data_IF_783783528966
#
_entry.id   IF_783783528966
#
_cell.length_a   1.000
_cell.length_b   1.000
_cell.length_c   1.000
_cell.angle_alpha   90.00
_cell.angle_beta   90.00
_cell.angle_gamma   90.00
#
_symmetry.space_group_name_H-M   'P 1'
#
loop_
_entity.id
_entity.type
_entity.pdbx_description
1 polymer ?
#
# COMPACT_ATOMS: atom_id res chain seq x y z
N UNK A 1 -9.26 12.25 37.41
CA UNK A 1 -8.04 11.22 36.35
C UNK A 1 -7.53 10.34 37.12
N UNK A 2 -8.03 8.76 36.56
CA UNK A 2 -7.76 7.99 36.74
C UNK A 2 -6.57 6.86 35.73
N UNK A 3 -5.32 7.27 35.51
CA UNK A 3 -4.89 6.64 34.09
C UNK A 3 -4.51 5.52 34.41
N UNK A 4 -5.40 4.76 33.83
CA UNK A 4 -4.97 2.88 33.81
C UNK A 4 -3.71 2.99 33.05
N UNK A 5 -2.79 2.59 33.44
CA UNK A 5 -1.40 2.26 32.82
C UNK A 5 -2.39 1.11 31.77
N UNK A 6 -2.08 1.24 30.72
CA UNK A 6 -2.52 -0.06 29.53
C UNK A 6 -2.24 -1.63 30.16
N UNK A 7 -2.99 -2.24 30.23
CA UNK A 7 -2.58 -3.61 30.76
C UNK A 7 -1.95 -4.05 29.76
N UNK A 8 -0.68 -4.85 29.97
CA UNK A 8 0.27 -5.16 28.95
C UNK A 8 -0.23 -6.38 28.33
N UNK A 9 -1.38 -6.01 27.32
CA UNK A 9 -1.68 -7.28 26.53
C UNK A 9 -0.54 -7.98 25.85
N UNK A 10 -1.15 -9.44 25.21
CA UNK A 10 0.51 -10.19 24.92
C UNK A 10 0.24 -9.97 23.44
N UNK A 11 1.44 -9.83 23.16
CA UNK A 11 0.89 -10.76 20.96
C UNK A 11 2.28 -11.28 20.78
N UNK A 12 2.59 -12.38 19.81
CA UNK A 12 3.03 -13.60 19.71
C UNK A 12 3.65 -13.64 18.39
N UNK A 13 4.35 -13.86 17.70
CA UNK A 13 4.50 -14.65 16.15
C UNK A 13 4.73 -16.06 16.56
N UNK A 14 3.99 -16.74 15.95
CA UNK A 14 3.32 -18.35 16.26
C UNK A 14 4.33 -18.64 14.76
N UNK A 15 5.32 -19.75 15.44
CA UNK A 15 5.82 -20.41 14.41
C UNK A 15 5.52 -21.96 14.51
N UNK A 16 5.61 -22.52 13.04
CA UNK A 16 4.86 -23.99 12.77
C UNK A 16 5.81 -24.38 11.30
N UNK A 17 4.77 -25.10 10.92
CA UNK A 17 5.12 -26.26 9.61
C UNK A 17 4.71 -25.21 8.01
N UNK A 18 5.96 -24.75 7.46
CA UNK A 18 5.29 -23.75 6.00
C UNK A 18 3.91 -24.88 5.38
N UNK A 19 3.94 -26.27 5.26
CA UNK A 19 3.15 -27.02 5.04
C UNK A 19 1.51 -26.31 5.37
N UNK A 20 1.43 -25.73 6.40
CA UNK A 20 0.02 -25.20 7.28
C UNK A 20 -0.34 -24.01 6.43
N UNK A 21 0.14 -22.79 5.62
CA UNK A 21 0.05 -21.97 5.01
C UNK A 21 0.09 -22.20 3.37
N UNK A 22 0.84 -23.31 3.52
CA UNK A 22 0.92 -23.42 1.47
C UNK A 22 -0.54 -25.00 1.65
N UNK A 23 -0.79 -25.77 2.50
CA UNK A 23 -2.25 -26.33 2.64
C UNK A 23 -1.33 -27.36 1.54
N UNK A 24 -0.03 -28.13 1.82
CA UNK A 24 0.74 -29.32 1.17
C UNK A 24 0.39 -30.55 2.48
N UNK A 25 0.43 -30.09 3.22
CA UNK A 25 0.22 -31.41 4.19
C UNK A 25 -0.97 -31.38 5.46
N UNK A 26 -1.43 -32.12 6.03
CA UNK A 26 -2.34 -31.78 7.65
C UNK A 26 -1.39 -31.73 9.00
N UNK A 27 -1.63 -30.82 9.09
CA UNK A 27 -1.02 -30.87 10.79
C UNK A 27 -0.47 -32.03 11.52
N UNK A 28 0.60 -31.96 11.67
CA UNK A 28 0.84 -33.82 13.06
C UNK A 28 0.59 -33.50 14.35
N UNK A 29 0.63 -34.18 14.64
CA UNK A 29 0.60 -34.33 16.20
C UNK A 29 1.46 -33.87 17.57
N UNK A 30 2.57 -34.54 16.75
CA UNK A 30 4.01 -34.19 17.21
C UNK A 30 4.92 -32.84 16.74
N UNK A 31 4.11 -32.37 15.55
CA UNK A 31 4.89 -31.45 15.29
C UNK A 31 4.45 -30.23 16.16
N UNK A 32 5.87 -29.99 16.47
CA UNK A 32 5.53 -28.40 17.59
C UNK A 32 5.41 -26.90 17.11
N UNK A 33 3.94 -26.24 17.85
CA UNK A 33 4.43 -25.44 17.50
C UNK A 33 5.07 -23.96 18.25
N UNK A 34 5.43 -23.03 17.97
CA UNK A 34 6.01 -22.37 18.77
C UNK A 34 5.75 -20.98 19.29
N UNK A 35 5.13 -20.57 20.39
CA UNK A 35 5.17 -19.47 20.47
C UNK A 35 6.52 -18.31 20.94
N UNK A 36 6.45 -17.03 20.08
CA UNK A 36 7.50 -16.23 20.25
C UNK A 36 6.76 -14.71 20.86
N UNK A 37 7.09 -14.66 22.50
CA UNK A 37 6.35 -13.36 23.21
C UNK A 37 6.78 -12.04 22.57
N UNK A 38 6.39 -11.25 22.04
CA UNK A 38 7.06 -10.32 21.58
C UNK A 38 6.27 -9.05 22.14
N UNK A 39 7.10 -7.57 22.20
CA UNK A 39 6.36 -5.74 22.27
C UNK A 39 5.53 -6.34 21.21
N UNK A 40 4.07 -5.82 21.54
CA UNK A 40 3.01 -5.26 20.70
C UNK A 40 3.89 -4.40 19.25
N UNK A 41 3.37 -4.71 18.28
CA UNK A 41 3.78 -4.20 17.13
C UNK A 41 2.59 -3.61 16.68
N UNK A 42 1.14 -3.58 16.54
CA UNK A 42 0.15 -3.14 16.20
C UNK A 42 0.28 -1.56 16.73
N UNK A 43 -0.24 -0.34 15.38
CA UNK A 43 0.16 0.96 15.29
C UNK A 43 -1.21 0.84 15.65
N UNK A 44 -2.17 0.30 15.59
CA UNK A 44 -3.32 1.24 16.23
C UNK A 44 -4.44 -0.55 16.48
N UNK A 45 -5.43 -0.48 16.99
CA UNK A 45 -5.85 -1.79 18.03
C UNK A 45 -7.57 -1.97 17.41
N UNK A 46 -7.98 -3.09 16.68
CA UNK A 46 -6.87 -3.97 15.84
C UNK A 46 -6.65 -3.35 14.68
N UNK A 47 -5.46 -3.60 14.47
CA UNK A 47 -5.02 -3.26 13.10
C UNK A 47 -5.52 -4.10 12.13
N UNK A 48 -5.34 -4.14 10.66
CA UNK A 48 -5.18 -4.49 9.79
C UNK A 48 -4.28 -5.06 9.06
N UNK A 49 -3.20 -4.36 9.25
CA UNK A 49 -1.46 -4.77 8.81
C UNK A 49 -0.50 -4.47 9.75
N UNK A 50 0.51 -5.64 10.28
CA UNK A 50 1.02 -5.46 11.34
C UNK A 50 2.39 -5.79 10.61
N UNK A 51 3.67 -5.05 11.13
CA UNK A 51 4.78 -5.15 10.37
C UNK A 51 6.04 -5.87 11.27
N UNK A 52 6.68 -6.82 11.47
CA UNK A 52 7.77 -7.29 12.64
C UNK A 52 8.83 -7.09 12.40
N UNK A 53 9.80 -6.43 12.82
CA UNK A 53 11.26 -5.96 12.39
C UNK A 53 11.80 -6.78 13.29
N UNK A 54 12.64 -7.97 12.70
CA UNK A 54 12.95 -8.96 14.22
C UNK A 54 14.16 -8.49 15.11
N UNK A 55 15.12 -7.45 14.40
CA UNK A 55 16.01 -6.55 15.00
C UNK A 55 15.39 -5.63 16.07
N UNK A 56 14.36 -5.28 15.97
CA UNK A 56 13.54 -4.12 16.89
C UNK A 56 13.20 -4.82 18.35
N UNK A 57 12.52 -6.57 18.05
CA UNK A 57 12.29 -6.56 19.33
C UNK A 57 13.39 -7.23 20.16
N UNK A 58 14.26 -7.39 20.27
CA UNK A 58 14.99 -7.68 21.42
C UNK A 58 15.13 -8.94 21.81
N UNK A 59 15.13 -9.07 23.25
CA UNK A 59 15.18 -10.61 23.72
C UNK A 59 13.15 -11.07 23.87
N UNK A 60 13.30 -12.07 22.94
CA UNK A 60 12.06 -12.59 23.06
C UNK A 60 11.68 -13.76 24.17
N UNK A 61 10.62 -13.87 24.65
CA UNK A 61 10.50 -15.47 25.22
C UNK A 61 10.13 -16.71 24.54
N UNK A 62 10.35 -17.66 24.06
CA UNK A 62 10.06 -18.61 23.28
C UNK A 62 9.57 -19.67 23.74
N UNK A 63 8.21 -20.45 23.92
CA UNK A 63 7.60 -21.67 24.02
C UNK A 63 7.23 -22.39 23.08
N UNK A 64 8.29 -23.76 22.94
CA UNK A 64 7.59 -25.05 22.06
C UNK A 64 6.98 -25.94 22.91
N UNK A 65 5.52 -25.98 22.04
CA UNK A 65 4.68 -27.11 22.69
C UNK A 65 3.81 -27.98 21.34
N UNK A 66 3.55 -28.66 21.61
CA UNK A 66 2.53 -29.73 20.59
C UNK A 66 1.10 -29.53 20.26
N UNK A 67 0.40 -30.02 19.88
CA UNK A 67 -1.34 -29.57 19.98
C UNK A 67 -1.58 -29.50 21.15
N UNK A 68 -1.40 -30.70 21.79
CA UNK A 68 -2.12 -31.52 22.80
C UNK A 68 -1.50 -30.02 23.87
N UNK A 69 -1.01 -29.04 23.93
CA UNK A 69 -0.42 -28.61 25.32
C UNK A 69 0.67 -28.59 25.78
N UNK A 70 1.19 -30.23 25.37
CA UNK A 70 2.56 -30.23 26.29
C UNK A 70 3.85 -29.67 25.56
N UNK A 71 4.51 -29.26 26.63
CA UNK A 71 5.31 -28.24 26.35
C UNK A 71 6.84 -28.85 26.11
N UNK A 72 7.23 -28.84 24.98
CA UNK A 72 8.64 -29.48 24.58
C UNK A 72 9.45 -28.78 24.97
N UNK A 73 9.85 -27.44 25.35
CA UNK A 73 10.77 -26.42 25.73
C UNK A 73 10.68 -25.40 25.84
N UNK A 74 11.58 -24.47 25.97
CA UNK A 74 11.79 -23.03 26.44
C UNK A 74 12.92 -22.62 26.45
N UNK A 75 12.54 -21.10 25.81
CA UNK A 75 14.21 -20.87 25.98
C UNK A 75 13.63 -18.53 25.78
N UNK A 76 14.74 -18.03 26.10
CA UNK A 76 15.11 -16.31 25.66
C UNK A 76 15.47 -16.66 24.36
N UNK A 77 15.29 -15.91 23.29
CA UNK A 77 15.94 -15.85 21.95
C UNK A 77 16.07 -14.62 21.75
N UNK A 78 16.73 -13.68 20.96
CA UNK A 78 16.92 -11.92 20.70
C UNK A 78 16.43 -12.32 19.49
N UNK A 79 15.58 -11.36 19.14
CA UNK A 79 14.41 -11.51 17.88
C UNK A 79 15.10 -11.47 16.39
N UNK A 80 16.98 -11.05 16.32
CA UNK A 80 17.52 -10.80 15.29
C UNK A 80 18.07 -12.00 14.90
N UNK A 81 18.38 -13.22 15.77
CA UNK A 81 18.26 -14.30 15.61
C UNK A 81 17.20 -15.36 15.58
N UNK A 82 16.09 -15.11 15.16
CA UNK A 82 15.10 -15.60 15.29
C UNK A 82 15.08 -16.44 13.78
N UNK A 83 15.72 -15.83 12.86
CA UNK A 83 15.39 -15.87 11.03
C UNK A 83 16.69 -15.00 10.67
N UNK A 84 17.96 -15.46 11.08
CA UNK A 84 19.11 -15.59 10.41
C UNK A 84 18.92 -16.23 8.89
N UNK A 85 18.80 -15.04 8.09
CA UNK A 85 18.89 -15.99 6.33
C UNK A 85 17.16 -15.89 5.99
N UNK A 86 16.39 -15.89 6.64
CA UNK A 86 14.84 -16.55 6.32
C UNK A 86 14.54 -17.88 7.01
N UNK A 87 16.06 -18.16 7.61
CA UNK A 87 15.87 -19.67 8.34
C UNK A 87 15.73 -19.49 10.08
N UNK A 88 14.93 -20.73 10.54
CA UNK A 88 15.17 -20.72 11.99
C UNK A 88 16.86 -20.73 12.59
N UNK A 89 17.37 -19.59 13.10
CA UNK A 89 18.39 -19.59 14.09
C UNK A 89 18.42 -20.71 14.68
N UNK A 90 20.30 -20.61 15.29
CA UNK A 90 20.77 -21.51 16.35
C UNK A 90 19.61 -21.81 17.54
N UNK A 91 19.14 -20.72 17.79
CA UNK A 91 18.44 -21.00 19.58
C UNK A 91 16.70 -21.89 18.94
N UNK A 92 16.50 -21.27 17.77
CA UNK A 92 15.47 -22.16 17.57
C UNK A 92 15.64 -23.44 17.09
N UNK A 93 16.48 -23.90 16.63
CA UNK A 93 16.85 -25.30 16.27
C UNK A 93 17.21 -26.06 17.36
N UNK A 94 17.75 -25.28 18.95
CA UNK A 94 17.95 -25.88 19.85
C UNK A 94 16.60 -26.08 20.54
N UNK A 95 15.98 -25.47 20.21
CA UNK A 95 14.11 -25.66 20.59
C UNK A 95 13.26 -26.66 20.69
N UNK A 96 13.54 -26.64 19.33
CA UNK A 96 12.54 -28.10 18.33
C UNK A 96 13.30 -28.96 17.81
N UNK A 97 14.13 -28.93 17.81
CA UNK A 97 15.32 -30.35 17.11
C UNK A 97 15.80 -29.84 16.29
N UNK A 98 16.89 -30.22 15.42
CA UNK A 98 17.73 -30.06 14.07
C UNK A 98 16.98 -30.58 13.00
N UNK A 99 16.16 -31.56 13.05
CA UNK A 99 15.27 -31.96 11.63
C UNK A 99 14.06 -31.05 11.67
N UNK A 100 13.30 -30.66 12.75
CA UNK A 100 11.48 -29.83 12.45
C UNK A 100 12.13 -28.49 11.93
N UNK A 101 13.54 -28.04 12.85
CA UNK A 101 13.73 -26.72 12.39
C UNK A 101 13.47 -25.85 11.25
N UNK A 102 14.31 -27.13 9.77
CA UNK A 102 14.24 -26.36 8.71
C UNK A 102 12.17 -25.96 7.90
N UNK A 103 11.83 -26.31 8.42
CA UNK A 103 10.61 -26.26 8.32
C UNK A 103 9.72 -24.91 9.12
N UNK A 104 10.01 -24.66 9.76
CA UNK A 104 9.69 -23.43 10.98
C UNK A 104 9.57 -22.27 10.25
N UNK A 105 8.27 -21.36 10.13
CA UNK A 105 8.10 -20.12 9.80
C UNK A 105 7.07 -19.98 10.27
N UNK A 106 7.28 -18.11 10.16
CA UNK A 106 6.08 -17.06 10.80
C UNK A 106 4.81 -17.82 10.06
N UNK A 107 3.89 -18.54 11.11
CA UNK A 107 2.14 -19.21 10.51
C UNK A 107 1.80 -17.60 10.54
N UNK A 108 1.37 -16.89 11.87
CA UNK A 108 0.77 -15.84 12.10
C UNK A 108 1.36 -14.83 13.17
N UNK A 109 0.85 -13.39 13.72
CA UNK A 109 1.14 -12.59 14.27
C UNK A 109 -0.12 -12.90 15.32
N UNK A 110 -0.57 -13.07 16.65
CA UNK A 110 -1.46 -13.05 17.60
C UNK A 110 -1.21 -11.54 18.47
N UNK A 111 -2.88 -10.94 18.97
CA UNK A 111 -2.69 -10.09 19.24
C UNK A 111 -3.73 -9.97 20.31
N UNK A 112 -3.72 -9.90 21.55
CA UNK A 112 -4.78 -10.13 22.79
C UNK A 112 -5.41 -9.15 22.86
N UNK A 113 -6.83 -9.84 22.56
CA UNK A 113 -7.77 -8.26 22.61
C UNK A 113 -8.51 -7.95 23.91
N UNK A 114 -8.57 -6.95 24.22
CA UNK A 114 -8.95 -6.49 25.39
C UNK A 114 -10.49 -7.43 25.92
N UNK A 115 -10.83 -7.48 25.27
CA UNK A 115 -12.09 -8.43 25.86
C UNK A 115 -12.13 -9.95 25.94
N UNK A 116 -10.81 -10.15 25.90
CA UNK A 116 -10.29 -11.80 25.76
C UNK A 116 -10.06 -12.46 24.41
N UNK A 117 -9.50 -13.35 24.23
CA UNK A 117 -9.17 -13.61 22.60
C UNK A 117 -8.36 -13.02 22.16
N UNK A 118 -8.17 -13.60 20.45
CA UNK A 118 -6.55 -12.91 20.24
C UNK A 118 -7.54 -12.35 18.56
N UNK A 119 -7.07 -11.32 18.08
CA UNK A 119 -6.82 -11.62 16.50
C UNK A 119 -5.76 -12.13 15.94
N UNK A 120 -5.85 -12.69 14.97
CA UNK A 120 -4.58 -13.18 14.21
C UNK A 120 -4.22 -12.72 12.72
N UNK A 121 -2.98 -12.89 12.39
CA UNK A 121 -2.49 -11.68 11.13
C UNK A 121 -1.70 -12.76 10.38
N UNK A 122 -2.48 -13.29 9.42
CA UNK A 122 -1.68 -14.16 8.17
C UNK A 122 -0.23 -13.52 7.77
N UNK A 123 0.89 -14.55 7.72
CA UNK A 123 1.85 -13.88 6.83
C UNK A 123 1.75 -13.98 5.42
N UNK A 124 2.20 -12.90 4.98
CA UNK A 124 2.04 -12.41 3.46
C UNK A 124 3.38 -12.24 2.89
N UNK A 125 4.06 -11.78 4.12
CA UNK A 125 5.62 -11.79 3.07
C UNK A 125 6.92 -11.95 4.46
N UNK A 126 7.68 -12.76 3.96
CA UNK A 126 8.86 -13.20 5.01
C UNK A 126 10.30 -12.70 4.11
N UNK A 127 10.90 -11.98 5.37
CA UNK A 127 12.09 -11.84 4.53
C UNK A 127 13.28 -12.12 5.85
N UNK A 128 14.52 -12.01 5.65
CA UNK A 128 15.46 -12.04 6.70
C UNK A 128 15.53 -10.77 8.00
N UNK A 129 14.96 -9.81 7.48
CA UNK A 129 14.91 -8.88 8.35
C UNK A 129 13.53 -8.49 8.82
N UNK A 130 12.40 -8.70 8.55
CA UNK A 130 11.15 -8.47 8.81
C UNK A 130 10.17 -9.54 8.13
N UNK A 131 8.90 -9.23 8.89
CA UNK A 131 7.54 -9.84 8.27
C UNK A 131 6.45 -9.20 8.14
N UNK A 132 5.61 -8.95 7.23
CA UNK A 132 4.66 -8.25 6.78
C UNK A 132 3.34 -9.48 7.03
N UNK A 133 2.19 -9.19 8.31
CA UNK A 133 1.16 -9.85 8.95
C UNK A 133 -0.01 -8.89 8.25
N UNK A 134 -1.36 -9.75 7.64
CA UNK A 134 -2.72 -9.24 7.56
C UNK A 134 -3.75 -9.93 8.13
N UNK A 135 -4.70 -8.99 9.12
CA UNK A 135 -5.09 -9.76 9.64
C UNK A 135 -6.49 -10.59 9.13
N UNK A 136 -7.09 -11.92 9.70
CA UNK A 136 -7.71 -13.06 9.29
C UNK A 136 -8.84 -12.98 9.73
N UNK A 137 -9.26 -12.59 11.17
CA UNK A 137 -10.16 -12.52 11.81
C UNK A 137 -10.71 -11.05 12.05
N UNK A 138 -11.78 -10.83 11.60
CA UNK A 138 -12.66 -10.13 12.34
C UNK A 138 -13.21 -9.77 13.72
N UNK A 139 -13.09 -10.57 14.14
CA UNK A 139 -13.74 -10.89 15.59
C UNK A 139 -12.85 -11.44 16.42
N UNK A 140 -11.87 -11.68 17.87
CA UNK A 140 -11.34 -12.21 18.45
C UNK A 140 -11.65 -13.95 18.57
N UNK A 141 -10.58 -14.74 18.61
CA UNK A 141 -10.82 -16.01 18.76
C UNK A 141 -9.78 -16.64 19.65
N UNK A 142 -10.43 -18.02 20.32
CA UNK A 142 -9.80 -18.54 21.15
C UNK A 142 -9.01 -18.02 22.71
N UNK A 143 -10.30 -17.57 22.93
CA UNK A 143 -10.72 -17.26 24.42
C UNK A 143 -9.79 -18.01 25.49
N UNK A 144 -8.97 -17.35 26.36
CA UNK A 144 -8.27 -18.38 27.33
C UNK A 144 -6.53 -18.10 27.34
N UNK A 145 -5.72 -18.63 27.73
CA UNK A 145 -4.00 -18.65 27.72
C UNK A 145 -3.63 -18.81 26.86
N UNK A 146 -2.65 -18.37 26.08
CA UNK A 146 -1.85 -18.24 24.52
C UNK A 146 -2.08 -19.99 24.49
N UNK A 147 -1.51 -20.60 25.64
CA UNK A 147 -0.53 -22.14 25.27
C UNK A 147 -1.61 -23.07 25.57
N UNK A 148 -3.30 -22.66 25.49
CA UNK A 148 -3.76 -24.00 25.47
C UNK A 148 -4.41 -23.89 23.81
N UNK A 149 -3.94 -22.93 22.67
CA UNK A 149 -3.96 -23.38 21.72
C UNK A 149 -5.19 -23.18 21.23
N UNK A 150 -6.62 -22.82 22.16
CA UNK A 150 -7.61 -22.61 21.55
C UNK A 150 -8.04 -21.71 20.10
N UNK A 151 -6.85 -20.85 19.84
CA UNK A 151 -6.71 -19.80 19.20
C UNK A 151 -6.41 -20.92 17.22
N UNK A 152 -5.56 -22.06 17.87
CA UNK A 152 -4.74 -22.51 16.66
C UNK A 152 -5.97 -22.49 15.82
N UNK A 153 -7.14 -23.63 15.93
CA UNK A 153 -7.69 -24.00 14.66
C UNK A 153 -8.52 -23.15 13.88
N UNK A 154 -9.17 -22.23 14.51
CA UNK A 154 -10.12 -21.04 14.08
C UNK A 154 -9.08 -20.28 13.15
N UNK A 155 -7.83 -20.11 13.34
CA UNK A 155 -6.97 -19.18 12.75
C UNK A 155 -6.66 -19.68 11.33
N UNK A 156 -6.05 -21.29 11.24
CA UNK A 156 -5.92 -21.87 10.34
C UNK A 156 -7.04 -22.14 9.36
N UNK A 157 -8.23 -22.34 9.75
CA UNK A 157 -9.27 -22.61 9.34
C UNK A 157 -9.33 -21.17 8.11
N UNK A 158 -9.64 -19.89 8.62
CA UNK A 158 -9.52 -18.31 8.26
C UNK A 158 -8.61 -18.14 7.12
N UNK A 159 -7.23 -18.34 7.48
CA UNK A 159 -6.63 -18.55 6.71
C UNK A 159 -6.62 -19.58 4.94
N UNK A 160 -6.87 -20.90 5.53
CA UNK A 160 -7.34 -21.98 4.73
C UNK A 160 -8.53 -20.95 3.15
N UNK A 161 -9.43 -20.62 4.09
CA UNK A 161 -10.50 -19.29 3.50
C UNK A 161 -9.60 -18.75 2.56
N UNK A 162 -9.15 -18.44 2.78
CA UNK A 162 -8.15 -17.09 2.46
C UNK A 162 -6.61 -17.15 1.44
N UNK A 163 -6.29 -18.77 1.53
CA UNK A 163 -5.20 -19.30 1.30
C UNK A 163 -4.38 -18.48 -0.11
N UNK A 164 -5.74 -18.22 -1.16
CA UNK A 164 -5.08 -17.85 -2.58
C UNK A 164 -4.67 -16.72 -2.59
N UNK A 165 -5.40 -16.06 -1.65
CA UNK A 165 -4.98 -13.79 -1.58
C UNK A 165 -3.61 -13.94 -0.83
N UNK A 166 -3.53 -14.83 0.33
CA UNK A 166 -2.83 -14.40 1.62
C UNK A 166 -1.62 -14.83 0.64
N UNK A 167 -1.72 -16.30 0.23
CA UNK A 167 0.16 -16.81 -0.53
C UNK A 167 0.36 -16.39 -1.62
N UNK A 168 -0.52 -15.64 -2.45
CA UNK A 168 -0.26 -14.61 -3.47
C UNK A 168 -0.68 -13.16 -3.37
N UNK A 169 -0.10 -12.60 -2.31
CA UNK A 169 -0.76 -11.27 -2.04
C UNK A 169 -0.87 -10.22 -2.78
N UNK A 170 0.61 -10.33 -3.49
CA UNK A 170 1.11 -8.87 -4.62
C UNK A 170 0.03 -9.28 -5.69
N UNK A 171 -0.80 -10.22 -5.80
CA UNK A 171 -1.52 -10.13 -6.61
C UNK A 171 -3.32 -9.98 -6.69
N UNK A 172 -3.52 -9.96 -5.08
CA UNK A 172 -4.72 -9.91 -4.80
C UNK A 172 -5.30 -8.97 -3.88
N UNK A 173 -4.13 -7.82 -4.26
CA UNK A 173 -4.74 -6.59 -3.61
C UNK A 173 -6.61 -5.85 -4.15
N UNK A 174 -7.64 -5.59 -3.20
CA UNK A 174 -8.70 -5.45 -3.68
C UNK A 174 -8.89 -3.70 -4.11
N UNK A 175 -9.55 -3.65 -4.59
CA UNK A 175 -9.85 -2.13 -5.33
C UNK A 175 -11.73 -1.90 -5.25
N UNK A 176 -11.97 -0.87 -4.19
CA UNK A 176 -13.08 -0.64 -4.47
C UNK A 176 -14.09 0.11 -5.65
N UNK A 177 -13.27 1.10 -6.23
CA UNK A 177 -13.27 1.66 -7.06
C UNK A 177 -12.89 1.65 -8.36
N UNK A 178 -13.21 -0.20 -9.17
CA UNK A 178 -12.52 -0.21 -10.39
C UNK A 178 -13.00 0.53 -11.10
N UNK A 179 -12.15 1.19 -12.34
CA UNK A 179 -12.29 2.16 -13.24
C UNK A 179 -12.70 3.51 -13.20
N UNK A 180 -12.93 3.97 -11.64
CA UNK A 180 -12.71 5.36 -10.85
C UNK A 180 -11.36 5.79 -10.53
N UNK A 181 -10.79 6.80 -11.05
CA UNK A 181 -10.09 7.37 -10.23
C UNK A 181 -10.36 8.47 -9.15
N UNK A 182 -10.29 7.96 -7.63
CA UNK A 182 -10.35 9.08 -6.42
C UNK A 182 -9.50 9.92 -6.47
N UNK A 183 -9.18 10.97 -6.20
CA UNK A 183 -8.36 12.19 -6.20
C UNK A 183 -8.35 13.59 -5.53
N UNK A 184 -7.58 14.22 -4.63
CA UNK A 184 -7.40 15.54 -4.59
C UNK A 184 -5.97 15.78 -5.65
N UNK A 185 -5.91 17.19 -5.11
CA UNK A 185 -4.82 17.96 -6.02
C UNK A 185 -4.19 18.95 -4.97
N UNK A 186 -3.55 19.46 -5.52
CA UNK A 186 -2.43 20.46 -4.84
C UNK A 186 -1.84 21.64 -5.91
N UNK A 187 -1.84 22.55 -6.19
CA UNK A 187 -1.19 23.34 -7.01
C UNK A 187 0.43 23.91 -6.10
N UNK A 188 1.18 23.22 -6.24
CA UNK A 188 2.63 24.12 -5.16
C UNK A 188 2.54 25.58 -5.58
N UNK A 189 2.70 26.28 -5.27
CA UNK A 189 3.50 27.50 -5.68
C UNK A 189 3.75 28.65 -4.37
N UNK A 190 4.97 28.84 -4.24
CA UNK A 190 6.29 28.48 -5.30
C UNK A 190 6.17 27.15 -4.95
N UNK A 191 6.73 26.86 -6.54
CA UNK A 191 7.22 24.98 -6.75
C UNK A 191 8.33 24.96 -5.90
N UNK A 192 8.04 23.89 -5.16
CA UNK A 192 9.38 23.41 -4.11
C UNK A 192 10.14 22.39 -5.25
N UNK A 193 11.29 22.07 -4.53
CA UNK A 193 12.47 21.24 -5.36
C UNK A 193 11.24 19.96 -4.49
N UNK A 194 10.72 18.62 -5.66
CA UNK A 194 10.15 18.22 -5.52
C UNK A 194 10.54 17.15 -5.25
N UNK A 195 11.85 16.55 -5.25
CA UNK A 195 12.77 15.57 -4.13
C UNK A 195 12.74 15.40 -3.12
N UNK A 196 13.18 17.06 -2.39
CA UNK A 196 13.78 17.66 -0.92
C UNK A 196 12.25 16.87 -0.48
N UNK A 197 11.22 17.83 -1.20
CA UNK A 197 9.85 18.13 -0.57
C UNK A 197 8.93 16.22 -0.59
N UNK A 198 9.10 15.47 -1.61
CA UNK A 198 8.72 13.88 -0.93
C UNK A 198 9.91 13.75 0.24
N UNK A 199 11.29 13.65 0.34
CA UNK A 199 12.05 13.18 1.05
C UNK A 199 11.81 13.60 2.56
N UNK A 200 11.21 15.01 2.63
CA UNK A 200 10.42 15.22 3.83
C UNK A 200 8.95 14.62 4.05
N UNK A 201 8.28 14.75 2.88
CA UNK A 201 7.11 13.88 3.36
C UNK A 201 7.16 12.59 3.69
N UNK A 202 8.12 12.09 3.25
CA UNK A 202 7.99 10.33 3.56
C UNK A 202 8.44 10.11 4.72
N UNK A 203 9.48 11.70 5.25
CA UNK A 203 10.13 10.91 6.43
C UNK A 203 8.88 11.69 7.53
N UNK A 204 8.21 12.45 7.66
CA UNK A 204 6.97 12.94 8.44
C UNK A 204 5.97 11.86 8.78
N UNK A 205 5.95 10.84 7.17
CA UNK A 205 5.08 9.30 7.26
C UNK A 205 5.90 8.47 8.45
N UNK A 206 7.10 8.36 8.25
CA UNK A 206 7.80 7.74 8.85
C UNK A 206 7.94 7.94 10.32
N UNK A 207 7.82 8.48 10.75
CA UNK A 207 7.80 9.33 11.89
C UNK A 207 6.41 9.54 12.77
N UNK A 208 5.41 9.07 11.79
CA UNK A 208 3.96 8.46 12.50
C UNK A 208 2.90 10.08 12.41
N UNK A 209 3.93 11.53 11.54
CA UNK A 209 2.77 12.55 11.80
C UNK A 209 1.75 12.50 11.21
N UNK A 210 1.34 11.17 10.07
CA UNK A 210 -0.29 10.98 10.06
C UNK A 210 -0.58 9.76 11.21
N UNK A 211 -1.19 10.23 11.69
CA UNK A 211 -1.86 9.30 12.81
C UNK A 211 -2.05 7.65 11.97
N UNK A 212 -2.10 6.57 12.66
CA UNK A 212 -2.68 5.15 12.10
C UNK A 212 -2.09 5.43 10.79
N UNK A 213 -1.34 6.12 9.82
CA UNK A 213 -0.51 5.37 8.69
C UNK A 213 0.66 5.60 8.61
N UNK A 214 1.01 4.62 7.65
CA UNK A 214 1.97 4.13 7.70
C UNK A 214 2.96 3.98 6.51
N UNK A 215 4.50 4.04 5.89
CA UNK A 215 4.68 3.61 4.40
C UNK A 215 4.13 2.88 3.99
N UNK A 216 4.07 1.95 2.58
CA UNK A 216 3.52 0.83 2.05
C UNK A 216 4.82 -0.13 2.63
N UNK A 217 4.33 -1.08 3.30
CA UNK A 217 5.53 -2.36 3.07
C UNK A 217 6.68 -2.72 2.11
N UNK A 218 7.33 -2.00 1.83
CA UNK A 218 9.02 -2.52 0.83
C UNK A 218 8.13 -2.15 -0.40
N UNK A 219 6.92 -0.95 -0.43
CA UNK A 219 7.08 -0.83 -2.14
C UNK A 219 6.33 1.08 -1.74
N UNK A 220 7.36 1.84 -0.71
CA UNK A 220 7.02 3.11 0.25
C UNK A 220 6.96 4.15 -1.15
N UNK A 221 8.16 4.15 -1.84
CA UNK A 221 8.68 4.88 -2.47
C UNK A 221 9.00 4.94 -4.12
N UNK A 222 8.47 5.42 -4.92
CA UNK A 222 8.81 5.06 -6.85
C UNK A 222 9.37 6.31 -7.23
N UNK A 223 10.12 6.27 -8.56
CA UNK A 223 10.59 6.96 -9.39
C UNK A 223 9.76 7.33 -10.54
N UNK A 224 9.47 8.02 -11.51
CA UNK A 224 8.52 7.92 -12.44
C UNK A 224 9.13 9.35 -13.43
N UNK A 225 9.81 9.28 -14.56
CA UNK A 225 10.40 10.27 -15.68
C UNK A 225 9.47 9.77 -16.66
N UNK A 226 8.36 10.29 -17.50
CA UNK A 226 7.95 10.22 -18.52
C UNK A 226 7.42 11.33 -19.18
N UNK A 227 7.78 11.30 -20.30
CA UNK A 227 7.37 12.08 -21.90
C UNK A 227 5.42 11.60 -21.87
N UNK A 228 4.81 12.43 -21.95
CA UNK A 228 3.34 12.75 -21.99
C UNK A 228 2.70 13.57 -23.40
N UNK A 229 2.19 12.56 -24.46
CA UNK A 229 1.73 13.04 -25.35
C UNK A 229 0.08 13.39 -24.84
N UNK A 230 -0.59 14.73 -24.54
CA UNK A 230 -1.89 14.69 -24.62
C UNK A 230 -2.53 15.34 -25.73
N UNK A 231 -4.11 14.71 -25.75
CA UNK A 231 -4.88 15.15 -26.51
C UNK A 231 -5.90 15.43 -25.67
N UNK A 232 -6.76 16.43 -26.33
CA UNK A 232 -8.20 17.44 -25.65
C UNK A 232 -8.74 16.96 -26.48
N UNK A 233 -9.71 15.48 -25.45
CA UNK A 233 -11.34 14.92 -26.27
C UNK A 233 -12.35 15.94 -26.30
N UNK A 234 -12.20 16.66 -27.04
CA UNK A 234 -13.42 16.91 -27.70
C UNK A 234 -15.22 16.51 -27.72
N UNK A 235 -15.12 15.56 -28.15
CA UNK A 235 -16.25 14.74 -28.58
C UNK A 235 -16.14 13.49 -29.46
N UNK A 236 -16.86 12.37 -29.19
CA UNK A 236 -18.23 12.94 -29.22
C UNK A 236 -18.99 13.36 -27.46
N UNK A 237 -19.74 13.52 -26.67
CA UNK A 237 -20.74 14.02 -25.83
C UNK A 237 -19.74 12.76 -24.92
N UNK A 238 -20.21 11.59 -24.69
CA UNK A 238 -19.98 10.40 -23.52
C UNK A 238 -18.24 10.30 -23.53
N UNK A 239 -17.38 10.71 -24.57
CA UNK A 239 -15.80 10.40 -24.38
C UNK A 239 -15.25 12.15 -24.27
N UNK A 240 -15.81 13.14 -23.62
CA UNK A 240 -15.17 14.04 -23.43
C UNK A 240 -14.12 13.98 -22.06
N UNK A 241 -13.26 14.52 -22.56
CA UNK A 241 -11.91 14.29 -21.42
C UNK A 241 -11.00 14.32 -22.03
N UNK A 242 -9.62 13.45 -21.78
CA UNK A 242 -8.24 13.38 -22.35
C UNK A 242 -8.12 12.42 -22.45
N UNK A 243 -7.56 12.40 -23.33
CA UNK A 243 -6.20 11.10 -24.09
C UNK A 243 -5.13 10.91 -23.94
N UNK A 244 -3.85 10.30 -23.58
CA UNK A 244 -2.47 10.68 -22.55
C UNK A 244 -1.60 9.26 -23.37
N UNK A 245 -0.93 9.59 -24.57
CA UNK A 245 0.14 8.16 -24.82
C UNK A 245 1.36 8.80 -23.70
N UNK A 246 1.92 7.54 -22.82
CA UNK A 246 2.54 7.38 -22.09
C UNK A 246 3.56 6.22 -22.43
N UNK A 247 5.01 6.36 -22.92
CA UNK A 247 5.77 5.39 -23.19
C UNK A 247 5.95 4.65 -22.02
N UNK A 248 6.11 3.04 -22.68
CA UNK A 248 6.07 2.34 -21.72
C UNK A 248 7.81 2.06 -21.71
N UNK A 249 8.41 0.92 -21.18
CA UNK A 249 9.88 0.55 -20.91
C UNK A 249 10.26 -0.36 -21.70
N UNK A 250 9.20 -0.86 -22.53
CA UNK A 250 9.37 -1.47 -23.83
C UNK A 250 8.82 -0.62 -25.30
N UNK A 251 8.92 -1.13 -25.96
CA UNK A 251 9.25 0.13 -27.33
C UNK A 251 7.45 0.32 -27.76
N UNK A 252 6.68 0.22 -26.91
CA UNK A 252 5.27 0.67 -27.31
C UNK A 252 4.60 1.92 -26.07
N UNK A 253 3.34 2.29 -25.96
CA UNK A 253 2.75 3.04 -25.01
C UNK A 253 1.38 2.13 -24.43
N UNK A 254 0.92 3.02 -23.04
CA UNK A 254 0.46 2.75 -22.59
C UNK A 254 -0.63 4.30 -23.04
N UNK A 255 -2.39 4.04 -23.24
CA UNK A 255 -3.31 5.02 -23.93
C UNK A 255 -3.49 5.08 -22.28
N UNK A 256 -3.71 6.53 -21.83
CA UNK A 256 -4.37 6.54 -20.70
C UNK A 256 -5.54 7.42 -21.32
N UNK A 257 -7.11 6.93 -20.69
CA UNK A 257 -8.28 7.83 -20.74
C UNK A 257 -8.74 8.43 -19.73
N UNK A 258 -9.34 9.31 -19.51
CA UNK A 258 -10.05 9.95 -18.70
C UNK A 258 -11.35 10.97 -19.23
N UNK A 259 -12.51 10.51 -18.35
CA UNK A 259 -13.69 11.36 -18.82
C UNK A 259 -13.85 12.34 -17.98
N UNK A 260 -14.48 13.46 -18.47
CA UNK A 260 -15.12 14.21 -17.72
C UNK A 260 -15.03 15.33 -18.52
N UNK A 261 -16.17 16.32 -18.13
CA UNK A 261 -16.49 17.91 -18.98
C UNK A 261 -15.77 18.56 -17.80
N UNK A 262 -15.38 18.96 -16.49
CA UNK A 262 -14.85 19.57 -15.64
C UNK A 262 -14.33 18.52 -14.56
N UNK A 263 -13.33 19.65 -14.00
CA UNK A 263 -12.37 19.12 -12.94
C UNK A 263 -12.93 18.61 -12.03
N UNK A 264 -12.66 17.30 -11.23
CA UNK A 264 -13.59 16.67 -10.23
C UNK A 264 -12.55 15.49 -9.55
N UNK A 265 -13.37 15.38 -8.30
CA UNK A 265 -12.30 14.48 -7.20
C UNK A 265 -12.41 12.89 -8.09
N UNK A 266 -13.49 12.66 -8.48
CA UNK A 266 -13.79 11.16 -9.11
C UNK A 266 -14.59 11.34 -10.09
N UNK A 267 -13.63 10.36 -11.63
CA UNK A 267 -13.25 10.23 -12.66
C UNK A 267 -13.12 9.03 -13.24
N UNK A 268 -13.94 8.84 -14.13
CA UNK A 268 -13.79 7.67 -14.54
C UNK A 268 -12.06 7.40 -15.26
N UNK A 269 -11.85 6.52 -15.84
CA UNK A 269 -10.53 5.99 -15.84
C UNK A 269 -10.20 4.90 -16.74
N UNK A 270 -9.51 4.56 -18.01
CA UNK A 270 -9.05 3.45 -18.42
C UNK A 270 -7.60 3.69 -19.07
N UNK A 271 -6.89 2.32 -18.60
CA UNK A 271 -5.28 1.89 -19.38
C UNK A 271 -5.69 1.10 -20.68
N UNK A 272 -5.10 1.27 -21.53
CA UNK A 272 -4.97 0.03 -22.62
C UNK A 272 -2.92 0.43 -22.85
N UNK A 273 -2.74 -0.52 -22.41
CA UNK A 273 -1.54 -1.52 -22.62
C UNK A 273 -0.94 -1.81 -24.04
N UNK A 274 0.23 -1.88 -24.04
CA UNK A 274 1.01 -2.38 -25.63
C UNK A 274 0.43 -1.67 -26.58
N UNK A 275 0.69 -0.77 -26.57
CA UNK A 275 0.28 0.08 -28.24
C UNK A 275 1.52 0.09 -28.76
N UNK A 276 1.39 -0.33 -30.11
CA UNK A 276 2.62 -0.29 -30.87
C UNK A 276 2.48 0.65 -31.96
N UNK A 277 2.83 2.23 -31.63
CA UNK A 277 2.18 3.50 -32.58
C UNK A 277 2.96 4.54 -31.69
N UNK A 278 3.67 5.21 -32.96
CA UNK A 278 4.51 6.13 -33.51
C UNK A 278 3.51 7.16 -33.23
N UNK A 279 4.50 8.34 -32.40
CA UNK A 279 4.07 9.61 -32.23
C UNK A 279 3.34 10.41 -33.22
N UNK A 280 3.37 10.28 -34.47
CA UNK A 280 3.10 11.00 -35.13
C UNK A 280 2.06 10.58 -35.64
N UNK A 281 1.33 9.25 -35.62
CA UNK A 281 0.00 8.51 -35.79
C UNK A 281 -0.87 8.57 -34.52
N UNK A 282 -0.73 9.04 -33.51
CA UNK A 282 -1.43 9.34 -32.19
C UNK A 282 -2.69 10.16 -32.56
N UNK A 283 -2.71 11.11 -33.19
CA UNK A 283 -4.04 11.70 -33.71
C UNK A 283 -5.14 10.90 -34.53
N UNK A 284 -4.07 10.73 -35.44
CA UNK A 284 -4.87 9.75 -36.28
C UNK A 284 -5.58 8.52 -35.52
N UNK A 285 -4.86 7.57 -34.71
CA UNK A 285 -5.12 6.46 -34.15
C UNK A 285 -6.43 7.17 -33.22
N UNK A 286 -6.42 8.20 -32.55
CA UNK A 286 -7.72 8.68 -31.54
C UNK A 286 -8.92 8.86 -32.65
N UNK A 287 -8.44 9.61 -34.03
CA UNK A 287 -9.68 9.80 -34.76
C UNK A 287 -10.09 8.91 -35.49
N UNK A 288 -9.39 7.91 -36.03
CA UNK A 288 -9.95 6.95 -37.09
C UNK A 288 -10.53 5.76 -36.38
N UNK A 289 -9.19 5.04 -35.41
CA UNK A 289 -10.03 4.01 -35.02
C UNK A 289 -11.14 4.19 -33.78
N UNK A 290 -10.80 4.77 -33.13
CA UNK A 290 -11.51 5.22 -31.64
C UNK A 290 -12.25 6.26 -31.62
N UNK A 291 -12.90 6.48 -33.14
CA UNK A 291 -14.11 7.47 -33.22
C UNK A 291 -13.79 9.26 -32.20
N UNK A 292 -12.96 9.71 -32.10
CA UNK A 292 -13.20 10.35 -31.18
C UNK A 292 -12.73 11.87 -32.03
N UNK A 293 -13.17 12.47 -31.11
CA UNK A 293 -12.76 14.20 -31.87
C UNK A 293 -11.84 14.82 -30.78
N UNK A 294 -10.89 15.31 -31.53
CA UNK A 294 -9.55 15.58 -30.60
C UNK A 294 -8.09 16.80 -30.77
N UNK A 295 -8.08 17.34 -30.25
CA UNK A 295 -7.25 18.56 -30.23
C UNK A 295 -5.95 17.93 -29.81
N UNK A 296 -4.59 17.85 -30.37
CA UNK A 296 -3.48 18.10 -29.64
C UNK A 296 -2.91 18.98 -28.86
N UNK A 297 -2.69 18.66 -27.76
CA UNK A 297 -1.89 19.87 -26.45
C UNK A 297 -0.26 19.52 -27.36
N UNK A 298 0.48 20.67 -26.27
CA UNK A 298 1.93 20.57 -26.31
C UNK A 298 2.36 19.49 -25.26
N UNK A 299 3.26 18.54 -25.58
CA UNK A 299 3.75 17.83 -25.29
C UNK A 299 4.37 18.17 -23.95
N UNK A 300 4.49 17.38 -22.94
CA UNK A 300 5.32 17.90 -21.67
C UNK A 300 6.44 16.47 -21.17
N UNK A 301 7.22 16.71 -20.25
CA UNK A 301 8.02 16.09 -19.09
C UNK A 301 7.51 15.82 -18.29
N UNK A 302 7.00 14.93 -17.40
CA UNK A 302 6.47 14.72 -15.67
C UNK A 302 7.95 13.75 -15.54
N UNK A 303 8.28 14.64 -14.14
CA UNK A 303 8.93 13.68 -13.10
C UNK A 303 7.75 13.75 -12.35
N UNK A 304 7.99 12.58 -11.26
CA UNK A 304 6.90 12.25 -10.75
C UNK A 304 7.40 11.28 -10.04
N UNK A 305 6.96 11.50 -8.57
CA UNK A 305 7.50 10.70 -7.27
C UNK A 305 6.49 10.56 -6.07
N UNK A 306 6.48 9.21 -6.00
CA UNK A 306 5.42 8.73 -5.56
C UNK A 306 5.54 8.55 -4.19
N UNK A 307 4.70 8.53 -3.03
CA UNK A 307 4.64 8.08 -1.79
C UNK A 307 3.50 7.27 -1.68
N UNK A 308 3.90 5.80 -0.96
CA UNK A 308 2.47 4.74 -0.57
C UNK A 308 2.45 4.85 0.58
N UNK A 309 1.04 5.42 1.36
CA UNK A 309 0.66 5.59 2.57
C UNK A 309 -0.47 4.48 2.85
N UNK A 310 -0.04 3.71 3.57
CA UNK A 310 -1.09 2.55 4.19
C UNK A 310 -1.98 2.71 5.44
N UNK A 311 -3.15 2.61 5.12
CA UNK A 311 -3.93 2.92 6.81
C UNK A 311 -3.73 1.88 7.41
N UNK A 312 -3.21 1.78 8.46
CA UNK A 312 -3.14 0.45 9.57
C UNK A 312 -4.17 -0.06 9.92
N UNK A 313 -5.60 0.38 10.41
CA UNK A 313 -6.56 0.38 10.94
C UNK A 313 -7.19 -0.81 9.70
N UNK A 314 -7.59 -0.03 8.21
CA UNK A 314 -8.65 -0.23 6.89
C UNK A 314 -7.53 -1.15 5.98
N UNK A 315 -5.68 -1.38 5.98
CA UNK A 315 -5.24 -1.43 4.89
C UNK A 315 -5.62 -0.88 3.39
N UNK A 316 -5.88 -0.02 3.43
CA UNK A 316 -6.45 0.90 2.30
C UNK A 316 -4.83 1.62 1.92
N UNK A 317 -4.62 1.48 0.50
CA UNK A 317 -3.44 2.13 0.59
C UNK A 317 -3.60 3.26 -0.63
N UNK A 318 -3.27 4.74 0.24
CA UNK A 318 -2.97 5.85 -0.63
C UNK A 318 -1.87 6.23 -1.25
N UNK A 319 -2.24 6.50 -2.53
CA UNK A 319 -0.39 7.11 -3.46
C UNK A 319 -0.86 9.26 -3.04
N UNK A 320 0.46 9.43 -2.68
CA UNK A 320 0.56 10.81 -2.66
C UNK A 320 2.15 11.07 -3.69
N UNK A 321 1.45 11.89 -4.39
CA UNK A 321 2.31 12.18 -5.67
C UNK A 321 3.10 13.43 -5.70
N UNK A 322 4.04 13.71 -5.72
CA UNK A 322 4.63 15.05 -6.20
C UNK A 322 5.48 15.05 -7.56
N UNK A 323 4.65 16.16 -8.42
CA UNK A 323 4.70 16.15 -9.70
C UNK A 323 5.51 17.17 -10.36
N UNK A 324 6.31 17.07 -11.38
CA UNK A 324 6.67 18.50 -11.96
C UNK A 324 6.41 18.08 -13.52
N UNK A 325 5.49 19.13 -14.26
CA UNK A 325 5.56 18.82 -15.52
C UNK A 325 6.30 20.10 -16.15
N UNK A 326 6.85 20.03 -17.11
CA UNK A 326 7.56 20.62 -17.63
C UNK A 326 7.59 20.85 -19.63
N UNK A 327 6.72 21.42 -20.32
CA UNK A 327 6.33 22.05 -21.57
C UNK A 327 7.76 21.50 -22.53
N UNK A 328 7.66 20.69 -23.17
CA UNK A 328 9.45 20.30 -23.88
C UNK A 328 9.33 21.68 -25.27
N UNK A 329 8.39 22.38 -25.73
CA UNK A 329 9.22 23.55 -26.55
C UNK A 329 8.84 24.90 -25.64
N UNK A 330 8.45 24.90 -24.54
CA UNK A 330 8.93 25.54 -23.80
C UNK A 330 9.16 25.86 -22.49
N UNK A 331 10.15 25.43 -21.77
CA UNK A 331 10.84 24.52 -20.56
C UNK A 331 10.31 25.41 -19.62
N UNK A 332 10.26 26.71 -19.24
CA UNK A 332 9.99 27.53 -18.34
C UNK A 332 8.60 27.99 -18.59
N UNK A 333 7.66 26.99 -19.05
CA UNK A 333 6.05 27.12 -18.58
C UNK A 333 5.81 25.42 -18.09
N UNK A 334 5.61 25.53 -16.58
CA UNK A 334 6.27 24.64 -15.30
C UNK A 334 4.50 24.40 -14.75
N UNK A 335 4.11 23.25 -14.28
CA UNK A 335 3.31 23.02 -13.82
C UNK A 335 4.32 22.01 -12.33
N UNK A 336 3.38 22.26 -11.01
CA UNK A 336 4.67 21.81 -10.00
C UNK A 336 3.08 21.36 -9.28
N UNK A 337 2.53 20.06 -8.73
CA UNK A 337 1.76 19.54 -7.83
C UNK A 337 1.90 18.65 -6.92
N UNK A 338 0.54 18.18 -5.80
CA UNK A 338 0.49 17.42 -5.45
C UNK A 338 -0.38 16.23 -5.83
N UNK A 339 -0.36 15.51 -5.73
CA UNK A 339 -1.75 14.44 -5.86
C UNK A 339 -2.16 13.66 -4.62
N UNK A 340 -3.31 13.01 -4.21
CA UNK A 340 -3.62 12.11 -3.00
C UNK A 340 -4.51 11.43 -3.90
N UNK A 341 -4.31 9.81 -4.24
CA UNK A 341 -4.77 9.17 -4.83
C UNK A 341 -5.12 7.67 -3.97
N UNK A 342 -6.69 7.36 -3.82
CA UNK A 342 -6.71 5.73 -3.54
C UNK A 342 -6.61 4.83 -4.55
N UNK A 343 -5.90 3.87 -3.71
CA UNK A 343 -4.74 2.84 -5.13
C UNK A 343 -5.78 1.26 -4.76
N UNK A 344 -5.46 0.77 -3.89
CA UNK A 344 -6.08 -0.55 -3.72
C UNK A 344 -6.26 -0.87 -1.95
N UNK A 345 -6.51 -1.85 -1.49
CA UNK A 345 -6.06 -2.42 -0.37
C UNK A 345 -5.90 -3.85 -0.24
N UNK A 346 -4.74 -3.81 1.03
CA UNK A 346 -4.43 -4.94 1.53
C UNK A 346 -5.48 -6.08 2.08
N UNK A 347 -5.94 -5.84 2.35
CA UNK A 347 -7.08 -5.57 3.20
C UNK A 347 -7.71 -7.32 2.69
N UNK A 348 -7.95 -8.52 3.79
CA UNK A 348 -8.33 -9.66 3.23
C UNK A 348 -9.83 -9.67 3.85
N UNK A 349 -10.22 -8.85 4.59
CA UNK A 349 -11.39 -8.69 4.90
C UNK A 349 -12.61 -7.86 4.03
N UNK A 350 -13.25 -7.90 4.48
CA UNK A 350 -14.47 -6.68 3.85
C UNK A 350 -14.53 -5.21 4.46
N UNK A 351 -14.43 -4.07 3.66
CA UNK A 351 -14.50 -3.38 4.51
C UNK A 351 -15.98 -1.84 3.59
N UNK A 352 -16.34 -1.24 4.20
CA UNK A 352 -17.35 -0.42 3.75
C UNK A 352 -16.64 0.33 2.58
N UNK A 353 -16.67 0.64 1.54
CA UNK A 353 -16.27 1.51 0.50
C UNK A 353 -15.95 3.12 1.17
N UNK A 354 -17.40 3.42 1.91
CA UNK A 354 -17.25 4.65 2.65
C UNK A 354 -16.25 5.18 3.45
N UNK A 355 -15.32 4.10 4.02
CA UNK A 355 -13.74 4.52 4.84
C UNK A 355 -13.12 4.71 3.56
N UNK A 356 -13.45 4.52 2.55
CA UNK A 356 -11.86 4.77 1.23
C UNK A 356 -11.67 6.42 1.71
N UNK A 357 -13.21 7.34 1.48
CA UNK A 357 -13.71 8.45 1.32
C UNK A 357 -13.56 9.07 2.65
N UNK A 358 -13.85 8.62 4.02
CA UNK A 358 -13.37 9.34 4.79
C UNK A 358 -11.81 9.07 5.69
N UNK A 359 -11.29 8.15 5.43
CA UNK A 359 -9.76 8.15 5.04
C UNK A 359 -9.26 9.03 4.12
N UNK A 360 -9.44 9.30 3.03
CA UNK A 360 -8.88 9.97 2.28
C UNK A 360 -9.46 11.73 2.39
N UNK A 361 -10.16 11.94 3.25
CA UNK A 361 -10.99 13.39 3.50
C UNK A 361 -9.92 13.91 4.65
N UNK A 362 -9.36 12.69 5.64
CA UNK A 362 -8.44 12.57 7.10
C UNK A 362 -7.18 13.29 6.16
N UNK A 363 -6.62 12.22 5.18
CA UNK A 363 -5.45 12.40 4.89
C UNK A 363 -5.12 13.85 3.72
N UNK A 364 -6.11 13.94 3.38
CA UNK A 364 -6.21 15.61 2.70
C UNK A 364 -6.05 16.65 3.48
N UNK A 365 -6.92 16.77 4.65
CA UNK A 365 -6.81 17.62 5.60
C UNK A 365 -5.35 17.92 6.52
N UNK A 366 -4.75 16.55 6.34
CA UNK A 366 -3.03 16.61 6.77
C UNK A 366 -2.12 17.04 6.06
N UNK A 367 -2.59 16.77 4.60
CA UNK A 367 -1.88 17.41 3.48
C UNK A 367 -2.15 19.09 3.77
N UNK A 368 -3.47 19.14 3.30
CA UNK A 368 -3.41 20.91 3.69
C UNK A 368 -2.82 21.44 4.79
N UNK A 369 -2.94 20.92 5.70
CA UNK A 369 -1.77 21.18 7.15
C UNK A 369 -0.51 21.72 6.39
N UNK A 370 -0.01 20.52 6.28
CA UNK A 370 1.61 20.40 5.70
C UNK A 370 1.94 21.09 4.79
N UNK A 371 1.15 21.06 3.39
CA UNK A 371 1.39 22.06 2.60
C UNK A 371 1.41 23.58 3.46
N UNK A 372 0.39 24.02 3.78
CA UNK A 372 0.08 25.38 4.37
C UNK A 372 1.26 25.84 4.95
N UNK A 373 1.94 24.94 5.78
CA UNK A 373 3.14 25.09 7.30
C UNK A 373 4.63 25.60 6.18
N UNK A 374 4.49 24.43 5.19
CA UNK A 374 5.43 25.05 4.36
C UNK A 374 5.71 25.49 3.20
N UNK A 375 4.14 26.85 2.99
CA UNK A 375 4.08 27.92 2.13
C UNK A 375 4.20 27.78 0.81
N UNK A 376 3.19 26.33 0.44
CA UNK A 376 3.03 25.50 -0.83
C UNK A 376 1.63 25.55 -1.69
N UNK A 377 0.69 25.58 -0.35
CA UNK A 377 -0.74 25.56 -0.84
C UNK A 377 -1.38 25.33 0.60
N UNK A 378 -2.55 26.18 0.27
CA UNK A 378 -3.31 26.42 1.34
C UNK A 378 -4.89 26.02 1.49
N UNK A 379 -5.32 25.12 0.46
CA UNK A 379 -6.50 24.61 0.04
C UNK A 379 -6.41 23.60 -1.35
N UNK A 380 -6.79 22.40 -1.22
CA UNK A 380 -6.58 21.63 -2.18
C UNK A 380 -7.68 21.80 -3.85
N UNK A 381 -7.29 21.30 -4.96
CA UNK A 381 -7.81 21.80 -6.25
C UNK A 381 -8.14 20.64 -6.70
N UNK A 382 -9.06 20.73 -8.21
CA UNK A 382 -9.38 19.72 -9.19
C UNK A 382 -8.37 19.67 -10.26
N UNK A 383 -7.74 21.16 -10.27
CA UNK A 383 -6.88 21.20 -11.51
C UNK A 383 -6.19 20.19 -12.42
N UNK A 384 -6.89 19.76 -13.71
CA UNK A 384 -5.98 18.92 -14.23
C UNK A 384 -5.31 19.43 -14.91
N UNK A 385 -4.47 18.15 -15.53
CA UNK A 385 -3.17 18.40 -16.42
C UNK A 385 -3.61 19.23 -18.03
N UNK A 386 -5.15 19.02 -18.19
CA UNK A 386 -5.77 18.81 -19.25
C UNK A 386 -6.10 20.35 -18.98
N UNK A 387 -6.69 21.15 -18.09
CA UNK A 387 -6.77 22.49 -17.05
C UNK A 387 -5.59 23.35 -17.98
N UNK A 388 -4.53 22.85 -17.15
CA UNK A 388 -2.98 23.56 -17.68
C UNK A 388 -2.82 23.84 -18.86
N UNK A 389 -3.12 22.70 -19.57
CA UNK A 389 -2.31 23.06 -21.07
C UNK A 389 -3.14 23.85 -22.05
N UNK A 390 -4.91 23.62 -21.15
CA UNK A 390 -5.70 25.25 -22.28
C UNK A 390 -5.26 26.40 -21.76
N UNK A 391 -4.87 26.64 -20.38
CA UNK A 391 -4.71 27.69 -19.83
C UNK A 391 -3.26 28.01 -20.55
N UNK A 392 -2.11 27.57 -20.49
CA UNK A 392 -1.00 27.65 -21.23
C UNK A 392 -1.41 28.10 -22.54
N UNK A 393 -2.09 27.52 -23.58
CA UNK A 393 -2.32 27.77 -24.95
C UNK A 393 -3.00 29.10 -24.71
N UNK A 394 -3.68 29.44 -23.82
CA UNK A 394 -4.77 30.56 -23.74
C UNK A 394 -3.69 31.77 -24.13
N UNK A 395 -2.63 31.86 -22.68
CA UNK A 395 -1.36 32.94 -22.28
C UNK A 395 -0.48 32.80 -23.48
N UNK A 396 -0.44 31.86 -23.97
CA UNK A 396 0.45 31.81 -25.10
C UNK A 396 0.37 30.29 -26.12
N UNK A 397 -0.91 31.77 -27.32
CA UNK A 397 -0.72 31.46 -28.17
C UNK A 397 -0.14 29.89 -29.66
N UNK A 398 0.94 30.33 -29.24
CA UNK A 398 2.26 29.94 -29.96
C UNK A 398 2.66 28.53 -29.49
N UNK A 399 1.84 27.85 -28.55
CA UNK A 399 2.24 26.58 -28.50
C UNK A 399 1.19 25.99 -28.72
N UNK A 400 0.07 26.54 -29.15
CA UNK A 400 -0.91 25.56 -30.07
C UNK A 400 -0.50 24.78 -31.50
N UNK A 401 0.55 25.02 -31.58
CA UNK A 401 1.05 24.71 -33.17
C UNK A 401 2.14 24.08 -33.34
N UNK A 402 2.75 23.67 -31.97
CA UNK A 402 4.09 23.00 -31.81
C UNK A 402 3.94 21.24 -32.05
#
# INVERSE_FOLDING_TARGET
MNGEQPSDSGAWVVLGGIHLLNRTAPQRPDEPIVLVRVPQQEVCRPATTVIVRWDALGPCLAAALHLGGTRIGAGSIDGGDLFPDAIAGPALRALVGTETAPGLVPLCYLAEHPGGGYHAYAQVRFHPEDACFVRTTPEPVGHGPVEDLRWFEPVLTAHAESSTALNNHLRYFRKHFSGTELEFKYNLDPAPDIWAASMDLLKALRDGKLEGCRPEYRDEFQIHHTENHLFDVTGPEPEIGYASFIPTVTAGHVLKRKWFTEDAFARRERLTPGLDITPDRFGTYLTEDLGLQVRAMPPFQRVRYDIQCESMSTGHVYGIFLDRCTLLGAPDVVLSQCELEYLRSRSILDHDPDEVLIEMKRIDSWLCDYFADCGWATEHTFYSKRSFLRDAITFRPDLATQ
#
